data_IF_998510146384
#
_entry.id   IF_998510146384
#
_cell.length_a   1.000
_cell.length_b   1.000
_cell.length_c   1.000
_cell.angle_alpha   90.00
_cell.angle_beta   90.00
_cell.angle_gamma   90.00
#
_symmetry.space_group_name_H-M   'P 1'
#
loop_
_entity.id
_entity.type
_entity.pdbx_description
1 polymer ?
#
# COMPACT_ATOMS: atom_id res chain seq x y z
N UNK A 1 -30.50 -14.89 10.38
CA UNK A 1 -29.66 -15.82 10.16
C UNK A 1 -28.28 -15.33 9.77
N UNK A 2 -26.93 -16.08 10.09
CA UNK A 2 -26.02 -15.13 9.84
C UNK A 2 -24.63 -16.20 9.69
N UNK A 3 -25.59 -16.47 7.94
CA UNK A 3 -24.57 -17.09 7.06
C UNK A 3 -23.58 -16.49 6.23
N UNK A 4 -24.33 -15.36 6.29
CA UNK A 4 -23.00 -14.19 5.74
C UNK A 4 -22.36 -13.70 6.49
N UNK A 5 -22.14 -13.19 7.60
CA UNK A 5 -21.39 -12.96 8.68
C UNK A 5 -20.52 -13.83 9.29
N UNK A 6 -21.18 -15.32 8.95
CA UNK A 6 -20.04 -16.48 9.18
C UNK A 6 -18.82 -17.10 8.33
N UNK A 7 -19.85 -16.64 7.11
CA UNK A 7 -18.82 -16.52 5.92
C UNK A 7 -17.59 -15.90 5.56
N UNK A 8 -18.21 -14.65 6.31
CA UNK A 8 -17.11 -13.39 6.13
C UNK A 8 -16.11 -13.76 7.08
N UNK A 9 -16.47 -14.33 8.39
CA UNK A 9 -15.69 -14.34 9.49
C UNK A 9 -14.51 -15.55 9.06
N UNK A 10 -15.06 -16.35 8.46
CA UNK A 10 -14.28 -17.99 8.03
C UNK A 10 -13.82 -17.66 6.39
N UNK A 11 -13.49 -16.68 5.86
CA UNK A 11 -12.77 -15.79 4.98
C UNK A 11 -11.26 -15.75 4.84
N UNK A 12 -10.75 -16.54 4.27
CA UNK A 12 -9.24 -15.85 4.43
C UNK A 12 -8.84 -15.86 3.09
N UNK A 13 -7.69 -14.80 3.09
CA UNK A 13 -7.10 -14.02 1.86
C UNK A 13 -5.92 -15.25 1.39
N UNK A 14 -5.71 -15.65 0.32
CA UNK A 14 -5.03 -16.69 0.20
C UNK A 14 -3.95 -16.17 -0.65
N UNK A 15 -4.55 -15.52 -1.83
CA UNK A 15 -3.82 -14.76 -3.26
C UNK A 15 -3.72 -13.44 -3.06
N UNK A 16 -2.97 -12.61 -4.24
CA UNK A 16 -3.04 -11.26 -4.27
C UNK A 16 -3.94 -10.82 -4.84
N UNK A 17 -5.08 -11.70 -5.75
CA UNK A 17 -5.84 -11.20 -6.25
C UNK A 17 -6.79 -11.03 -5.18
N UNK A 18 -7.26 -11.67 -4.26
CA UNK A 18 -8.11 -11.61 -3.22
C UNK A 18 -7.98 -10.73 -2.18
N UNK A 19 -6.38 -10.46 -1.98
CA UNK A 19 -5.79 -9.38 -1.13
C UNK A 19 -6.48 -7.64 -1.31
N UNK A 20 -6.16 -7.62 -3.18
CA UNK A 20 -6.69 -6.54 -3.81
C UNK A 20 -7.97 -6.22 -3.59
N UNK A 21 -8.82 -7.55 -3.23
CA UNK A 21 -10.30 -7.04 -3.15
C UNK A 21 -10.63 -6.64 -1.57
N UNK A 22 -10.28 -6.69 -0.88
CA UNK A 22 -9.38 -5.21 0.54
C UNK A 22 -9.38 -3.93 0.64
N UNK A 23 -9.02 -4.05 -0.82
CA UNK A 23 -8.90 -2.66 -0.53
C UNK A 23 -9.94 -1.29 -0.37
N UNK A 24 -10.40 -0.40 0.38
CA UNK A 24 -10.58 0.51 0.83
C UNK A 24 -10.08 1.90 1.11
N UNK A 25 -10.89 2.76 0.21
CA UNK A 25 -9.91 4.02 0.26
C UNK A 25 -10.78 5.22 1.21
N UNK A 26 -11.72 4.69 1.87
CA UNK A 26 -12.81 5.57 2.40
C UNK A 26 -12.08 6.73 3.29
N UNK A 27 -11.05 6.28 3.93
CA UNK A 27 -10.44 6.88 5.11
C UNK A 27 -9.31 8.03 3.98
N UNK A 28 -9.22 7.39 2.92
CA UNK A 28 -8.33 7.98 2.15
C UNK A 28 -8.67 9.45 1.59
N UNK A 29 -9.93 9.58 0.95
CA UNK A 29 -11.20 9.77 0.74
C UNK A 29 -11.60 11.30 1.62
N UNK A 30 -11.60 10.97 2.76
CA UNK A 30 -12.10 12.08 4.12
C UNK A 30 -10.81 12.91 3.83
N UNK A 31 -9.92 12.54 2.95
CA UNK A 31 -8.37 13.40 3.60
C UNK A 31 -8.24 14.15 2.17
N UNK A 32 -7.62 15.76 2.42
CA UNK A 32 -7.40 16.33 1.62
C UNK A 32 -5.78 15.98 0.79
N UNK A 33 -5.74 15.68 -0.77
CA UNK A 33 -4.19 15.86 -0.80
C UNK A 33 -4.04 17.38 -1.27
N UNK A 34 -2.46 17.31 -0.85
CA UNK A 34 -1.69 18.31 -1.23
C UNK A 34 -1.77 19.20 -2.59
N UNK A 35 -2.70 20.55 -3.11
CA UNK A 35 -3.00 20.81 -4.39
C UNK A 35 -1.58 21.08 -5.03
N UNK A 36 -0.55 21.44 -4.64
CA UNK A 36 0.40 21.58 -5.23
C UNK A 36 1.20 20.02 -5.41
N UNK A 37 0.55 18.48 -5.22
CA UNK A 37 0.76 17.46 -5.33
C UNK A 37 0.64 17.04 -7.43
N UNK A 38 1.35 16.50 -7.75
CA UNK A 38 1.32 15.84 -9.22
C UNK A 38 0.06 14.65 -8.72
N UNK A 39 -1.04 14.40 -9.88
CA UNK A 39 -1.84 13.00 -9.37
C UNK A 39 -0.69 11.68 -9.54
N UNK A 40 0.18 11.97 -10.40
CA UNK A 40 0.79 10.38 -10.95
C UNK A 40 1.93 9.94 -9.86
N UNK A 41 1.77 10.54 -8.54
CA UNK A 41 2.90 10.45 -7.60
C UNK A 41 4.11 10.67 -8.25
N UNK A 42 4.47 10.78 -8.92
CA UNK A 42 6.04 11.02 -9.80
C UNK A 42 7.09 12.05 -9.03
N UNK A 43 6.71 13.36 -8.65
CA UNK A 43 7.00 14.40 -7.96
C UNK A 43 7.75 13.93 -6.90
N UNK A 44 9.05 13.52 -6.73
CA UNK A 44 10.01 13.18 -5.82
C UNK A 44 10.80 14.18 -5.28
N UNK A 45 10.48 15.57 -6.08
CA UNK A 45 11.91 16.74 -5.31
C UNK A 45 11.15 16.76 -3.98
N UNK A 46 12.18 17.01 -2.56
CA UNK A 46 11.89 17.78 -1.48
C UNK A 46 11.06 18.97 -1.69
N UNK A 47 10.21 19.04 -0.63
CA UNK A 47 9.82 20.56 -0.93
C UNK A 47 8.91 20.70 0.79
N UNK A 48 8.61 21.59 1.15
CA UNK A 48 7.83 22.09 2.38
C UNK A 48 6.46 21.70 1.61
N UNK A 49 5.47 21.29 2.48
CA UNK A 49 3.62 21.23 2.06
C UNK A 49 2.99 21.96 3.14
N UNK A 50 2.39 23.29 2.61
CA UNK A 50 1.88 24.07 3.08
C UNK A 50 0.48 23.51 3.48
N UNK A 51 -0.10 23.01 2.83
CA UNK A 51 -1.57 22.57 2.42
C UNK A 51 -1.64 20.98 2.36
N UNK A 52 -2.84 20.79 2.87
CA UNK A 52 -3.44 19.03 2.47
C UNK A 52 -2.69 18.02 3.65
N UNK A 53 -3.14 16.83 3.72
CA UNK A 53 -3.12 15.88 4.38
C UNK A 53 -2.03 14.67 4.23
N UNK A 54 -2.04 14.66 2.52
CA UNK A 54 -1.24 13.43 2.01
C UNK A 54 -0.19 14.06 0.78
N UNK A 55 0.46 13.51 -0.13
CA UNK A 55 0.74 13.58 -1.26
C UNK A 55 0.90 12.34 -2.01
N UNK A 56 0.40 12.27 -3.42
CA UNK A 56 0.68 10.88 -4.05
C UNK A 56 1.82 10.49 -4.31
N UNK A 57 2.21 9.34 -4.39
CA UNK A 57 3.86 9.01 -4.41
C UNK A 57 3.54 7.67 -5.15
N UNK A 58 4.47 7.20 -5.63
CA UNK A 58 4.79 6.04 -6.21
C UNK A 58 6.05 5.46 -5.84
N UNK A 59 6.08 4.54 -4.94
CA UNK A 59 7.87 4.02 -4.13
C UNK A 59 8.58 3.47 -5.31
N UNK A 60 9.70 3.57 -4.68
CA UNK A 60 11.20 2.77 -6.35
C UNK A 60 10.85 1.24 -5.92
N UNK A 61 10.31 0.54 -6.90
CA UNK A 61 10.22 -0.90 -6.72
C UNK A 61 11.96 -1.53 -6.69
N UNK A 62 11.99 -2.29 -6.15
CA UNK A 62 13.40 -3.13 -5.64
C UNK A 62 13.08 -4.04 -6.82
N UNK A 63 14.25 -4.29 -7.65
CA UNK A 63 14.11 -4.92 -8.52
C UNK A 63 14.50 -6.49 -8.37
N UNK A 64 13.86 -7.74 -8.80
CA UNK A 64 13.78 -9.20 -8.20
C UNK A 64 13.57 -9.64 -7.07
N UNK A 65 12.66 -9.32 -6.52
CA UNK A 65 12.57 -9.45 -4.89
C UNK A 65 11.93 -11.04 -4.41
N UNK A 66 12.22 -11.31 -3.36
CA UNK A 66 12.31 -12.43 -2.65
C UNK A 66 11.42 -12.34 -1.64
N UNK A 67 11.19 -13.29 -1.31
CA UNK A 67 9.97 -13.52 0.07
C UNK A 67 11.18 -13.73 1.27
N UNK A 68 11.06 -12.92 2.36
CA UNK A 68 12.09 -13.61 3.50
C UNK A 68 11.52 -14.29 4.53
N UNK A 69 10.53 -12.94 5.08
CA UNK A 69 9.72 -13.73 6.17
C UNK A 69 8.06 -13.22 6.79
N UNK A 70 7.74 -13.55 7.52
CA UNK A 70 6.44 -12.56 7.49
C UNK A 70 6.14 -12.71 9.53
N UNK A 71 4.80 -11.84 9.49
CA UNK A 71 4.73 -12.55 11.02
C UNK A 71 2.87 -13.35 11.17
N UNK A 72 4.09 -14.57 10.77
CA UNK A 72 2.68 -15.20 11.39
C UNK A 72 1.01 -14.97 12.75
N UNK A 73 1.56 -14.72 13.20
CA UNK A 73 0.50 -14.22 14.53
C UNK A 73 0.03 -13.02 13.96
N UNK A 74 0.07 -11.60 13.24
CA UNK A 74 -0.47 -10.75 12.48
C UNK A 74 -1.18 -11.42 11.26
N UNK A 75 -0.44 -12.11 10.37
CA UNK A 75 -1.28 -13.03 9.50
C UNK A 75 -2.47 -13.59 9.70
N UNK A 76 -2.27 -14.37 11.26
CA UNK A 76 -3.33 -15.13 11.87
C UNK A 76 -5.03 -14.02 12.02
N UNK A 77 -4.77 -13.04 12.78
CA UNK A 77 -5.52 -11.97 12.80
C UNK A 77 -6.22 -11.07 11.57
N UNK A 78 -5.03 -11.01 10.88
CA UNK A 78 -5.98 -10.05 9.73
C UNK A 78 -6.48 -10.91 8.60
N UNK A 79 -6.21 -12.54 8.90
CA UNK A 79 -7.39 -13.79 7.85
C UNK A 79 -6.47 -13.44 6.93
N UNK A 80 -4.94 -13.51 6.79
CA UNK A 80 -4.43 -13.60 5.40
C UNK A 80 -3.52 -15.59 5.95
N UNK A 81 -3.55 -15.81 4.25
CA UNK A 81 -2.71 -17.52 4.43
C UNK A 81 -1.45 -17.44 4.19
N UNK A 82 -0.90 -18.48 4.82
CA UNK A 82 0.90 -18.39 4.50
C UNK A 82 0.67 -18.66 2.74
N UNK A 83 -0.04 -18.84 2.02
CA UNK A 83 -0.43 -19.51 0.69
C UNK A 83 0.36 -17.98 0.14
N UNK A 84 -0.40 -16.72 0.87
CA UNK A 84 0.06 -15.47 -0.20
C UNK A 84 1.56 -14.71 0.22
N UNK A 85 2.11 -15.28 0.46
CA UNK A 85 3.48 -15.53 0.61
C UNK A 85 4.45 -15.55 -0.56
N UNK A 86 3.43 -16.72 -1.19
CA UNK A 86 4.25 -17.67 -2.35
C UNK A 86 3.79 -16.56 -3.52
N UNK A 87 2.58 -16.11 -3.75
CA UNK A 87 2.37 -14.79 -4.36
C UNK A 87 3.31 -14.05 -4.62
N UNK A 88 4.07 -14.37 -6.37
CA UNK A 88 4.86 -13.01 -6.51
C UNK A 88 3.88 -11.93 -6.84
N UNK A 89 3.39 -11.33 -7.07
CA UNK A 89 2.59 -9.97 -6.85
C UNK A 89 2.72 -9.84 -5.35
N UNK A 90 2.18 -10.42 -4.31
CA UNK A 90 2.22 -10.06 -2.79
C UNK A 90 3.64 -9.58 -2.98
N UNK A 91 4.55 -10.60 -3.20
CA UNK A 91 5.94 -10.30 -2.84
C UNK A 91 6.76 -8.57 -3.56
N UNK A 92 5.87 -8.60 -4.58
CA UNK A 92 6.47 -7.56 -5.33
C UNK A 92 5.81 -6.03 -5.31
N UNK A 93 4.52 -6.28 -4.60
CA UNK A 93 4.04 -5.11 -3.82
C UNK A 93 4.43 -4.56 -2.37
N UNK A 94 4.69 -5.73 -1.66
CA UNK A 94 5.77 -5.04 -0.82
C UNK A 94 6.95 -4.49 -0.68
N UNK A 95 7.41 -4.80 -1.74
CA UNK A 95 8.95 -4.44 -2.53
C UNK A 95 8.82 -3.27 -2.91
N UNK A 96 7.60 -2.40 -3.33
CA UNK A 96 7.27 -1.52 -4.33
C UNK A 96 6.79 -1.24 -5.05
N UNK A 97 6.29 -1.85 -6.04
CA UNK A 97 6.04 -1.97 -6.98
C UNK A 97 4.52 -2.32 -6.93
N UNK A 98 4.04 -1.14 -6.53
CA UNK A 98 2.81 -1.01 -7.29
C UNK A 98 1.53 -0.90 -8.23
N UNK A 99 2.48 -1.28 -9.03
CA UNK A 99 1.77 -1.80 -10.55
C UNK A 99 1.02 -2.79 -10.69
N UNK A 100 1.53 -4.03 -9.46
CA UNK A 100 0.79 -4.93 -9.82
C UNK A 100 -0.74 -4.92 -9.36
N UNK A 101 -1.02 -3.69 -8.65
CA UNK A 101 -2.25 -3.48 -7.95
C UNK A 101 -3.68 -4.17 -8.84
N UNK A 102 -4.42 -4.76 -8.31
CA UNK A 102 -5.29 -5.13 -8.73
C UNK A 102 -6.60 -4.68 -8.66
N UNK A 103 -7.47 -4.27 -9.64
CA UNK A 103 -9.48 -3.37 -9.38
C UNK A 103 -9.61 -4.80 -7.93
N UNK A 104 -10.23 -4.03 -6.83
CA UNK A 104 -10.02 -2.56 -6.50
C UNK A 104 -9.19 -1.82 -5.83
N UNK A 105 -8.37 -2.47 -5.74
CA UNK A 105 -6.95 -2.06 -5.29
C UNK A 105 -6.14 -1.03 -6.98
N UNK A 106 -5.71 -0.04 -6.48
CA UNK A 106 -5.03 1.08 -7.59
C UNK A 106 -3.83 1.20 -7.44
N UNK A 107 -2.73 1.14 -8.13
CA UNK A 107 -1.90 1.56 -7.96
C UNK A 107 -1.29 3.01 -7.86
N UNK A 108 -1.73 3.12 -6.60
CA UNK A 108 -1.57 4.50 -5.56
C UNK A 108 -1.12 4.38 -4.76
N UNK A 109 0.20 4.88 -4.28
CA UNK A 109 0.78 5.76 -3.28
C UNK A 109 0.65 7.06 -2.42
N UNK A 110 0.86 6.85 -1.54
CA UNK A 110 0.77 8.25 -0.73
C UNK A 110 1.46 8.52 0.39
N UNK A 111 2.27 9.62 0.99
CA UNK A 111 3.18 9.83 2.14
C UNK A 111 2.70 11.45 2.72
N UNK A 112 2.96 11.88 3.68
CA UNK A 112 2.51 12.77 4.59
C UNK A 112 3.22 14.21 3.84
N UNK A 113 2.79 15.18 4.48
CA UNK A 113 3.82 16.31 4.38
C UNK A 113 5.11 16.40 4.82
N UNK A 114 5.42 15.77 5.57
CA UNK A 114 6.88 15.55 6.35
C UNK A 114 7.41 14.77 5.39
N UNK A 115 6.96 13.61 5.24
CA UNK A 115 7.59 12.54 4.51
C UNK A 115 8.60 13.18 3.03
N UNK A 116 7.70 14.29 2.62
CA UNK A 116 8.14 14.52 0.95
C UNK A 116 8.90 15.90 1.37
N UNK A 117 8.68 16.46 2.64
CA UNK A 117 9.99 17.59 2.64
C UNK A 117 11.48 17.44 3.29
N UNK A 118 11.44 15.77 3.50
CA UNK A 118 12.95 15.15 3.63
C UNK A 118 12.96 14.00 2.06
N UNK A 119 12.17 14.03 2.05
CA UNK A 119 12.30 12.56 0.68
C UNK A 119 13.56 13.01 -0.52
N UNK A 120 14.49 12.13 -0.19
CA UNK A 120 15.50 12.04 -1.30
C UNK A 120 16.54 13.20 -0.65
N UNK A 121 16.46 13.59 0.48
CA UNK A 121 17.23 14.59 0.88
C UNK A 121 18.46 13.41 1.58
N UNK A 122 19.59 13.73 1.44
CA UNK A 122 20.77 12.69 2.31
C UNK A 122 21.18 13.49 3.42
N UNK A 123 21.23 13.12 4.62
CA UNK A 123 21.71 13.56 5.71
C UNK A 123 23.16 13.79 5.54
N UNK A 124 23.43 14.65 4.87
CA UNK A 124 25.33 15.49 5.40
C UNK A 124 25.82 15.74 6.88
N UNK A 125 26.38 15.37 7.38
CA UNK A 125 26.54 15.23 8.20
C UNK A 125 27.94 16.65 8.52
#
# INVERSE_FOLDING_TARGET
MSTKSDSLKKKVTENFSEFSQLSDYSFLNSLKADPQSTKDGNDHKPRSVYSGHYVPVVPTAIPEPEYISHSNKLFKELRLSSDLTKDQNFCRFFSGDISVADYPMSPFGWATGYALSIYGTEYTQ
#
